data_IF_352811747371
#
_entry.id   IF_352811747371
#
_cell.length_a   1.000
_cell.length_b   1.000
_cell.length_c   1.000
_cell.angle_alpha   90.00
_cell.angle_beta   90.00
_cell.angle_gamma   90.00
#
_symmetry.space_group_name_H-M   'P 1'
#
loop_
_entity.id
_entity.type
_entity.pdbx_description
1 polymer ?
#
# COMPACT_ATOMS: atom_id res chain seq x y z
N UNK A 1 75.90 -33.57 58.90
CA UNK A 1 74.73 -33.05 57.99
C UNK A 1 74.47 -33.66 56.74
N UNK A 2 75.10 -34.53 56.82
CA UNK A 2 74.07 -35.35 54.81
C UNK A 2 73.11 -36.00 55.90
N UNK A 3 72.63 -36.57 55.87
CA UNK A 3 71.48 -37.56 57.03
C UNK A 3 70.10 -36.68 57.30
N UNK A 4 70.99 -35.70 57.40
CA UNK A 4 69.14 -34.64 57.40
C UNK A 4 68.42 -34.29 55.72
N UNK A 5 69.72 -33.85 55.23
CA UNK A 5 69.42 -33.42 53.64
C UNK A 5 68.90 -34.77 53.00
N UNK A 6 69.54 -35.93 52.85
CA UNK A 6 68.77 -37.18 52.83
C UNK A 6 67.65 -37.83 53.30
N UNK A 7 67.19 -37.05 54.37
CA UNK A 7 66.13 -37.47 54.75
C UNK A 7 64.57 -36.72 54.26
N UNK A 8 65.61 -35.18 53.92
CA UNK A 8 64.72 -34.29 53.71
C UNK A 8 64.08 -34.97 52.18
N UNK A 9 64.95 -35.35 51.38
CA UNK A 9 65.13 -36.00 49.81
C UNK A 9 63.86 -37.11 50.10
N UNK A 10 64.30 -37.90 50.77
CA UNK A 10 63.80 -38.73 50.49
C UNK A 10 62.45 -39.38 51.02
N UNK A 11 61.62 -38.43 52.17
CA UNK A 11 60.90 -37.67 52.44
C UNK A 11 59.65 -36.79 51.72
N UNK A 12 60.45 -35.99 51.07
CA UNK A 12 59.61 -34.39 49.83
C UNK A 12 60.33 -34.76 49.04
N UNK A 13 60.73 -35.93 48.27
CA UNK A 13 60.94 -36.18 46.96
C UNK A 13 61.90 -34.89 46.68
N UNK A 14 62.23 -33.70 46.92
CA UNK A 14 63.35 -32.66 46.47
C UNK A 14 64.01 -32.25 47.72
N UNK A 15 65.45 -31.24 47.52
CA UNK A 15 66.24 -31.19 48.26
C UNK A 15 65.65 -29.63 48.99
N UNK A 16 65.89 -29.73 50.15
CA UNK A 16 66.11 -28.10 51.49
C UNK A 16 66.24 -27.28 51.11
N UNK A 17 65.72 -26.23 50.86
CA UNK A 17 66.54 -24.73 50.64
C UNK A 17 67.23 -24.85 51.85
N UNK A 18 68.42 -23.15 51.59
CA UNK A 18 68.75 -23.20 52.46
C UNK A 18 68.18 -22.52 53.74
N UNK A 19 67.35 -21.86 53.60
CA UNK A 19 66.29 -21.10 54.15
C UNK A 19 65.18 -22.39 55.03
N UNK A 20 65.04 -23.48 54.46
CA UNK A 20 64.32 -24.30 55.21
C UNK A 20 65.18 -25.09 55.72
N UNK A 21 66.80 -25.42 55.89
CA UNK A 21 67.76 -26.02 56.59
C UNK A 21 67.89 -25.21 57.90
N UNK A 22 68.12 -23.69 57.49
CA UNK A 22 68.65 -23.09 58.95
C UNK A 22 67.19 -22.84 60.10
N UNK A 23 65.83 -22.76 59.48
CA UNK A 23 65.16 -22.96 60.12
C UNK A 23 64.40 -24.38 60.48
N UNK A 24 64.82 -25.59 60.10
CA UNK A 24 64.74 -26.71 60.59
C UNK A 24 66.10 -26.73 62.06
N UNK A 25 66.85 -26.72 61.43
CA UNK A 25 68.09 -26.98 62.54
C UNK A 25 67.83 -25.73 63.71
N UNK A 26 67.24 -25.08 63.57
CA UNK A 26 66.45 -23.43 64.58
C UNK A 26 65.37 -23.87 65.58
N UNK A 27 64.29 -24.67 65.03
CA UNK A 27 63.36 -25.40 65.57
C UNK A 27 63.97 -26.24 66.23
N UNK A 28 64.70 -27.31 65.55
CA UNK A 28 65.24 -28.51 66.46
C UNK A 28 66.21 -28.36 68.05
N UNK A 29 66.89 -27.26 67.51
CA UNK A 29 67.55 -26.82 68.65
C UNK A 29 66.54 -26.15 70.04
N UNK A 30 65.75 -25.45 69.47
CA UNK A 30 64.67 -24.99 71.03
C UNK A 30 64.17 -26.18 71.21
N UNK A 31 63.95 -27.35 70.48
CA UNK A 31 62.71 -28.44 70.84
C UNK A 31 63.89 -29.37 71.59
N UNK A 32 64.89 -29.19 71.59
CA UNK A 32 66.21 -29.93 72.42
C UNK A 32 66.60 -31.49 71.34
N UNK A 33 66.07 -31.47 70.07
CA UNK A 33 66.10 -32.24 69.34
C UNK A 33 67.62 -33.12 69.01
N UNK A 34 67.41 -34.45 69.25
CA UNK A 34 68.61 -35.01 69.10
C UNK A 34 69.26 -35.61 67.51
N UNK A 35 70.24 -35.18 67.31
CA UNK A 35 70.60 -35.43 65.28
C UNK A 35 70.23 -36.46 64.76
N UNK A 36 69.97 -37.95 65.27
CA UNK A 36 69.14 -38.99 64.96
C UNK A 36 67.62 -39.10 65.57
N UNK A 37 67.16 -38.56 65.79
CA UNK A 37 65.68 -38.26 66.51
C UNK A 37 64.55 -38.76 65.14
N UNK A 38 63.58 -39.55 65.36
CA UNK A 38 62.60 -39.67 64.41
C UNK A 38 61.75 -38.09 64.60
N UNK A 39 61.61 -37.29 65.34
CA UNK A 39 60.85 -36.08 65.18
C UNK A 39 61.51 -35.27 64.30
N UNK A 40 62.84 -35.22 63.74
CA UNK A 40 62.94 -34.88 62.51
C UNK A 40 62.06 -34.96 61.61
N UNK A 41 61.84 -36.06 61.22
CA UNK A 41 60.52 -35.87 60.32
C UNK A 41 59.87 -35.64 60.04
N UNK A 42 58.89 -35.59 61.51
CA UNK A 42 57.77 -34.69 61.74
C UNK A 42 57.86 -33.17 61.43
N UNK A 43 58.87 -32.74 61.87
CA UNK A 43 59.47 -31.09 61.52
C UNK A 43 59.89 -31.18 60.24
N UNK A 44 60.37 -31.58 59.42
CA UNK A 44 60.06 -31.80 58.16
C UNK A 44 59.06 -31.58 57.39
N UNK A 45 57.97 -32.47 57.46
CA UNK A 45 56.83 -32.72 57.00
C UNK A 45 55.67 -31.42 57.44
N UNK A 46 55.69 -31.10 58.80
CA UNK A 46 55.19 -29.59 59.43
C UNK A 46 55.88 -28.55 58.63
N UNK A 47 56.99 -28.00 58.22
CA UNK A 47 57.51 -27.24 57.52
C UNK A 47 56.92 -27.23 56.61
N UNK A 48 56.84 -28.31 55.86
CA UNK A 48 57.00 -27.96 54.29
C UNK A 48 55.34 -28.16 54.14
N UNK A 49 54.37 -28.42 55.06
CA UNK A 49 52.82 -27.87 54.99
C UNK A 49 52.69 -26.41 54.81
N UNK A 50 53.62 -25.40 56.03
CA UNK A 50 53.68 -24.90 56.36
C UNK A 50 54.17 -23.81 55.33
N UNK A 51 54.79 -23.74 54.51
CA UNK A 51 55.27 -23.45 53.19
C UNK A 51 54.25 -23.73 52.27
N UNK A 52 53.96 -24.33 52.00
CA UNK A 52 52.33 -24.79 50.78
C UNK A 52 51.47 -24.12 51.25
N UNK A 53 51.15 -24.03 52.74
CA UNK A 53 49.82 -23.21 53.19
C UNK A 53 50.09 -21.86 52.99
N UNK A 54 51.01 -21.23 52.95
CA UNK A 54 51.82 -19.98 52.53
C UNK A 54 51.31 -19.32 51.03
N UNK A 55 51.96 -20.38 50.33
CA UNK A 55 51.78 -20.06 48.70
C UNK A 55 50.54 -20.26 48.10
N UNK A 56 49.49 -20.90 48.80
CA UNK A 56 48.09 -21.01 47.92
C UNK A 56 47.35 -19.75 48.08
N UNK A 57 47.34 -18.69 49.17
CA UNK A 57 46.44 -17.92 49.17
C UNK A 57 46.86 -16.68 47.80
N UNK A 58 48.40 -16.57 47.69
CA UNK A 58 48.84 -15.74 46.65
C UNK A 58 48.82 -16.28 45.69
N UNK A 59 48.69 -17.45 45.32
CA UNK A 59 48.23 -18.08 43.88
C UNK A 59 47.36 -17.63 43.33
N UNK A 60 45.85 -17.74 44.79
CA UNK A 60 44.42 -17.53 44.86
C UNK A 60 44.42 -16.21 44.20
N UNK A 61 44.93 -15.41 44.85
CA UNK A 61 44.90 -13.79 44.65
C UNK A 61 45.09 -13.46 43.10
N UNK A 62 46.27 -13.75 42.81
CA UNK A 62 47.00 -13.86 41.53
C UNK A 62 45.86 -14.55 40.27
N UNK A 63 45.21 -15.70 40.59
CA UNK A 63 44.38 -16.18 39.85
C UNK A 63 42.75 -15.45 39.91
N UNK A 64 42.75 -14.87 40.99
CA UNK A 64 41.14 -14.33 40.76
C UNK A 64 41.40 -12.80 40.39
N UNK A 65 42.40 -12.47 40.71
CA UNK A 65 42.76 -10.85 39.93
C UNK A 65 42.70 -10.86 38.36
N UNK A 66 43.29 -11.94 38.01
CA UNK A 66 43.58 -12.49 36.41
C UNK A 66 42.02 -12.54 35.80
N UNK A 67 41.01 -13.51 36.61
CA UNK A 67 39.42 -13.51 36.66
C UNK A 67 39.17 -12.45 36.41
N UNK A 68 39.31 -11.19 37.24
CA UNK A 68 38.54 -10.24 37.35
C UNK A 68 39.02 -9.54 36.34
N UNK A 69 39.95 -9.21 35.67
CA UNK A 69 40.53 -8.23 34.72
C UNK A 69 39.95 -8.81 33.44
N UNK A 70 39.72 -10.56 33.39
CA UNK A 70 39.27 -10.93 32.04
C UNK A 70 38.01 -10.09 31.98
N UNK A 71 36.79 -10.41 33.40
CA UNK A 71 35.64 -10.36 33.02
C UNK A 71 35.52 -8.51 33.22
N UNK A 72 36.04 -8.03 33.83
CA UNK A 72 36.07 -6.51 33.12
C UNK A 72 36.26 -6.36 32.21
N UNK A 73 37.48 -6.74 31.13
CA UNK A 73 37.36 -6.76 30.14
C UNK A 73 36.10 -7.02 28.84
N UNK A 74 36.04 -8.32 29.26
CA UNK A 74 34.93 -9.19 28.66
C UNK A 74 32.81 -7.64 28.79
N UNK A 75 32.90 -7.15 29.94
CA UNK A 75 31.96 -6.48 30.32
C UNK A 75 32.25 -5.12 29.17
N UNK A 76 33.56 -4.39 30.01
CA UNK A 76 33.26 -3.13 29.30
C UNK A 76 33.47 -3.55 27.64
N UNK A 77 33.90 -4.41 26.80
CA UNK A 77 33.40 -4.99 25.44
C UNK A 77 31.90 -4.95 25.73
N UNK A 78 31.41 -5.72 25.93
CA UNK A 78 30.15 -5.55 26.30
C UNK A 78 29.25 -4.79 26.37
N UNK A 79 29.11 -3.81 27.43
CA UNK A 79 28.76 -2.64 27.52
C UNK A 79 28.76 -1.76 26.28
N UNK A 80 29.96 -1.59 25.55
CA UNK A 80 30.45 -1.06 24.41
C UNK A 80 29.82 -1.19 22.80
N UNK A 81 29.66 -2.57 22.87
CA UNK A 81 28.32 -3.24 22.09
C UNK A 81 26.79 -2.66 22.05
N UNK A 82 26.83 -2.68 23.42
CA UNK A 82 24.88 -2.91 23.73
C UNK A 82 24.44 -1.34 23.36
N UNK A 83 25.70 -0.48 24.40
CA UNK A 83 25.68 1.45 23.92
C UNK A 83 25.54 1.73 22.27
N UNK A 84 26.09 0.90 21.29
CA UNK A 84 26.60 0.90 19.87
C UNK A 84 25.14 0.61 19.28
N UNK A 85 24.38 -0.42 19.88
CA UNK A 85 23.39 -0.96 19.59
C UNK A 85 22.22 -0.24 19.95
N UNK A 86 22.02 0.40 20.99
CA UNK A 86 21.25 1.09 21.77
C UNK A 86 20.72 2.23 20.53
N UNK A 87 21.81 2.78 20.51
CA UNK A 87 22.56 4.39 19.28
C UNK A 87 21.55 3.56 18.06
N UNK A 88 22.17 2.96 17.62
CA UNK A 88 21.39 2.24 16.22
C UNK A 88 19.95 2.24 16.24
N UNK A 89 19.53 0.95 16.94
CA UNK A 89 18.49 1.22 16.97
C UNK A 89 17.12 2.18 17.34
N UNK A 90 18.16 3.30 18.40
CA UNK A 90 17.25 4.80 18.77
C UNK A 90 17.30 5.40 17.87
N UNK A 91 18.63 5.69 16.73
CA UNK A 91 18.69 6.55 15.60
C UNK A 91 17.32 5.85 14.50
N UNK A 92 17.47 4.24 14.20
CA UNK A 92 16.32 3.95 13.31
C UNK A 92 14.90 3.89 13.68
N UNK A 93 14.63 4.22 14.75
CA UNK A 93 13.73 4.03 15.44
C UNK A 93 12.74 5.41 14.98
N UNK A 94 13.92 6.53 15.56
CA UNK A 94 13.77 8.20 15.49
C UNK A 94 13.60 8.43 13.90
N UNK A 95 14.54 7.77 12.69
CA UNK A 95 14.14 7.92 11.19
C UNK A 95 12.82 7.27 11.03
N UNK A 96 12.35 5.95 11.55
CA UNK A 96 11.44 5.61 10.78
C UNK A 96 10.12 6.33 10.99
N UNK A 97 10.24 6.82 12.71
CA UNK A 97 8.90 7.70 13.45
C UNK A 97 9.05 9.32 12.15
N UNK A 98 10.37 9.67 11.97
CA UNK A 98 10.67 10.91 11.62
C UNK A 98 9.71 10.81 9.91
N UNK A 99 10.16 9.84 9.15
CA UNK A 99 9.77 9.15 8.29
C UNK A 99 7.86 9.17 7.70
N UNK A 100 7.13 8.11 9.23
CA UNK A 100 6.05 8.64 9.23
C UNK A 100 5.18 9.86 9.47
N UNK A 101 6.13 10.53 10.10
CA UNK A 101 5.44 12.26 10.58
C UNK A 101 5.63 12.45 9.46
N UNK A 102 6.71 12.81 8.50
CA UNK A 102 6.70 13.53 7.03
C UNK A 102 5.89 13.22 6.20
N UNK A 103 5.56 12.00 6.02
CA UNK A 103 4.66 11.20 4.96
C UNK A 103 3.05 11.34 5.31
N UNK A 104 2.87 11.25 6.67
CA UNK A 104 1.67 11.91 7.28
C UNK A 104 0.92 13.60 7.05
N UNK A 105 2.30 14.04 7.52
CA UNK A 105 1.96 15.55 7.03
C UNK A 105 1.77 16.08 5.70
N UNK A 106 2.56 15.16 4.81
CA UNK A 106 3.01 15.34 3.20
C UNK A 106 1.21 14.96 2.39
N UNK A 107 0.74 14.10 2.78
CA UNK A 107 -0.60 13.09 2.73
C UNK A 107 -1.52 14.31 2.97
N UNK A 108 -1.75 14.97 4.42
CA UNK A 108 -2.54 15.83 4.98
C UNK A 108 -2.48 17.23 3.83
N UNK A 109 -1.53 17.78 3.75
CA UNK A 109 -1.46 18.94 2.72
C UNK A 109 -1.46 18.64 1.39
N UNK A 110 -1.37 17.01 0.89
CA UNK A 110 -1.67 16.82 -0.41
C UNK A 110 -3.23 16.73 -0.64
N UNK A 111 -3.80 16.25 0.14
CA UNK A 111 -5.75 15.98 0.51
C UNK A 111 -5.99 17.39 0.07
N UNK A 112 -5.77 18.53 1.44
CA UNK A 112 -5.65 19.72 0.69
C UNK A 112 -6.09 20.48 -0.43
N UNK A 113 -5.04 20.14 -1.34
CA UNK A 113 -4.87 20.90 -2.59
C UNK A 113 -5.97 19.44 -3.36
N UNK A 114 -5.85 18.44 -3.35
CA UNK A 114 -6.34 17.71 -4.08
C UNK A 114 -8.20 18.41 -3.74
N UNK A 115 -8.30 18.11 -2.96
CA UNK A 115 -10.05 18.77 -2.43
C UNK A 115 -10.27 19.99 -3.38
N UNK A 116 -9.56 20.94 -3.23
CA UNK A 116 -9.35 22.50 -3.59
C UNK A 116 -9.84 21.92 -5.52
N UNK A 117 -8.79 21.57 -5.71
CA UNK A 117 -8.41 21.10 -7.29
C UNK A 117 -9.71 20.79 -7.89
N UNK A 118 -10.42 19.25 -7.13
CA UNK A 118 -11.54 19.08 -7.32
C UNK A 118 -13.08 19.65 -7.16
N UNK A 119 -13.26 20.60 -6.21
CA UNK A 119 -13.89 21.01 -6.39
C UNK A 119 -14.10 22.41 -7.11
N UNK A 120 -13.29 23.08 -7.61
CA UNK A 120 -13.20 23.73 -8.68
C UNK A 120 -13.76 23.09 -9.87
N UNK A 121 -12.85 21.54 -10.39
CA UNK A 121 -13.55 21.57 -11.60
C UNK A 121 -14.82 20.85 -11.64
N UNK A 122 -15.19 20.49 -10.25
CA UNK A 122 -16.53 19.87 -10.56
C UNK A 122 -17.64 21.81 -10.75
N UNK A 123 -16.66 22.77 -10.15
CA UNK A 123 -18.34 24.14 -10.38
C UNK A 123 -18.06 24.04 -11.97
N UNK A 124 -16.38 24.24 -12.49
CA UNK A 124 -16.07 24.71 -13.89
C UNK A 124 -17.25 23.68 -15.05
N UNK A 125 -17.40 22.81 -14.72
CA UNK A 125 -18.47 21.40 -15.24
C UNK A 125 -19.52 21.77 -15.20
N UNK A 126 -20.22 22.07 -14.04
CA UNK A 126 -21.23 22.68 -13.80
C UNK A 126 -21.56 24.08 -14.34
N UNK A 127 -21.03 24.77 -14.49
CA UNK A 127 -21.19 26.41 -15.17
C UNK A 127 -21.38 25.74 -16.81
N UNK A 128 -20.17 25.20 -17.36
CA UNK A 128 -20.23 24.93 -18.96
C UNK A 128 -21.87 23.76 -19.25
N UNK A 129 -22.04 23.07 -18.49
CA UNK A 129 -22.83 22.31 -18.49
C UNK A 129 -24.55 23.07 -18.32
N UNK A 130 -24.47 23.68 -17.47
CA UNK A 130 -25.59 24.61 -17.28
C UNK A 130 -25.71 25.76 -18.46
N UNK A 131 -24.66 26.47 -19.44
CA UNK A 131 -25.12 27.39 -20.58
C UNK A 131 -24.78 26.23 -21.86
N UNK A 132 -24.30 25.30 -21.77
CA UNK A 132 -24.63 24.55 -23.08
C UNK A 132 -26.17 23.77 -23.24
N UNK A 133 -26.72 23.77 -21.70
CA UNK A 133 -28.29 23.19 -21.56
C UNK A 133 -28.99 24.00 -22.20
N UNK A 134 -28.84 25.20 -21.47
CA UNK A 134 -29.70 26.66 -21.93
C UNK A 134 -29.17 27.14 -23.15
N UNK A 135 -28.35 26.72 -24.07
CA UNK A 135 -28.41 27.32 -25.60
C UNK A 135 -28.99 26.44 -26.07
N UNK A 136 -28.74 25.21 -25.72
CA UNK A 136 -29.24 23.99 -26.50
C UNK A 136 -31.11 23.83 -26.47
N UNK A 137 -31.29 23.89 -24.82
CA UNK A 137 -32.69 24.43 -24.99
C UNK A 137 -33.55 25.40 -25.52
N UNK A 138 -32.95 26.46 -26.05
CA UNK A 138 -33.66 27.97 -26.17
C UNK A 138 -33.03 27.42 -28.14
N UNK A 139 -32.53 27.15 -28.56
CA UNK A 139 -32.37 27.12 -30.18
C UNK A 139 -33.30 26.11 -30.17
N UNK A 140 -33.37 25.18 -29.30
CA UNK A 140 -34.01 23.49 -29.78
C UNK A 140 -35.74 24.02 -29.56
N UNK A 141 -36.06 25.05 -28.71
CA UNK A 141 -37.29 25.36 -28.78
C UNK A 141 -38.17 26.08 -29.73
N UNK A 142 -36.98 27.34 -30.22
CA UNK A 142 -37.18 28.19 -31.42
C UNK A 142 -37.17 26.87 -32.75
N UNK A 143 -36.74 26.21 -33.05
CA UNK A 143 -36.38 25.43 -34.15
C UNK A 143 -37.81 24.15 -33.90
N UNK A 144 -37.74 23.85 -33.14
CA UNK A 144 -38.97 23.61 -32.52
C UNK A 144 -40.07 23.50 -32.54
N UNK A 145 -40.54 24.88 -32.09
CA UNK A 145 -41.74 25.83 -32.43
C UNK A 145 -41.88 26.20 -34.02
N UNK A 146 -41.02 26.84 -34.87
CA UNK A 146 -41.27 27.19 -36.08
C UNK A 146 -41.37 25.96 -36.89
N UNK A 147 -40.76 24.34 -36.49
CA UNK A 147 -40.82 23.51 -37.46
C UNK A 147 -42.85 22.81 -37.21
N UNK A 148 -43.12 22.98 -36.13
CA UNK A 148 -44.13 22.58 -35.69
C UNK A 148 -45.77 23.19 -35.85
N UNK A 149 -45.08 24.54 -35.94
CA UNK A 149 -46.13 25.94 -36.24
C UNK A 149 -46.26 25.87 -37.58
N UNK A 150 -45.12 25.81 -38.88
CA UNK A 150 -45.56 25.39 -40.30
C UNK A 150 -46.22 24.29 -40.37
N UNK A 151 -46.01 23.10 -39.75
CA UNK A 151 -46.90 21.82 -40.05
C UNK A 151 -48.30 22.03 -39.67
N UNK A 152 -48.69 22.79 -38.50
CA UNK A 152 -50.12 22.87 -38.12
C UNK A 152 -50.35 24.03 -38.79
N UNK A 153 -49.91 25.00 -39.48
CA UNK A 153 -50.73 26.03 -40.11
C UNK A 153 -50.77 25.10 -41.77
N UNK A 154 -49.84 24.28 -42.11
CA UNK A 154 -50.53 23.42 -43.39
C UNK A 154 -51.44 22.42 -42.99
N UNK A 155 -51.43 21.85 -41.84
CA UNK A 155 -52.72 20.92 -41.84
C UNK A 155 -53.98 21.51 -41.24
N UNK A 156 -54.46 23.45 -41.23
CA UNK A 156 -55.19 24.19 -40.66
C UNK A 156 -55.39 24.31 -42.09
N UNK A 157 -54.65 24.77 -42.96
CA UNK A 157 -54.93 25.43 -44.02
C UNK A 157 -55.75 24.20 -45.08
N UNK A 158 -54.99 22.98 -45.02
CA UNK A 158 -55.87 21.92 -45.75
C UNK A 158 -57.18 21.49 -45.08
N UNK A 159 -57.15 21.35 -44.07
CA UNK A 159 -58.72 21.15 -43.22
C UNK A 159 -59.38 22.30 -43.36
N UNK A 160 -58.97 23.65 -43.69
CA UNK A 160 -59.92 25.21 -44.16
C UNK A 160 -60.51 24.80 -45.23
N UNK A 161 -59.57 24.30 -46.27
CA UNK A 161 -59.92 23.97 -47.73
C UNK A 161 -60.94 22.90 -47.75
N UNK A 162 -60.69 21.87 -47.25
CA UNK A 162 -61.49 21.18 -47.28
C UNK A 162 -63.24 21.03 -46.48
N UNK A 163 -63.27 21.74 -45.83
CA UNK A 163 -64.68 22.95 -45.70
C UNK A 163 -65.32 23.74 -46.56
N UNK A 164 -64.44 23.98 -47.88
CA UNK A 164 -65.11 24.75 -48.75
C UNK A 164 -65.89 24.27 -49.56
N UNK A 165 -67.29 24.42 -50.37
CA UNK A 165 -68.02 24.09 -51.35
C UNK A 165 -66.41 23.01 -52.20
N UNK A 166 -66.11 23.41 -53.07
CA UNK A 166 -65.27 22.56 -53.50
C UNK A 166 -64.35 21.54 -53.31
N UNK A 167 -63.82 21.78 -51.94
CA UNK A 167 -63.51 20.56 -50.70
C UNK A 167 -64.65 19.66 -50.62
N UNK A 168 -65.57 19.93 -50.26
CA UNK A 168 -66.67 18.96 -50.18
C UNK A 168 -67.06 18.42 -51.27
N UNK A 169 -67.02 18.70 -52.04
CA UNK A 169 -67.56 18.17 -53.68
C UNK A 169 -66.54 17.18 -53.86
N UNK A 170 -65.17 17.54 -53.74
CA UNK A 170 -64.18 16.42 -54.20
C UNK A 170 -63.83 15.59 -52.66
N UNK A 171 -64.59 15.64 -51.91
CA UNK A 171 -64.13 14.40 -50.87
C UNK A 171 -65.69 13.21 -51.02
N UNK A 172 -66.79 14.43 -51.66
CA UNK A 172 -68.23 13.62 -52.00
C UNK A 172 -67.48 12.39 -53.04
N UNK A 173 -66.88 12.67 -54.19
CA UNK A 173 -66.06 12.48 -55.29
C UNK A 173 -65.18 11.15 -54.91
N UNK A 174 -64.47 11.56 -54.26
CA UNK A 174 -63.41 10.67 -53.22
C UNK A 174 -64.29 9.61 -52.53
N UNK A 175 -65.14 9.93 -51.88
CA UNK A 175 -66.03 8.68 -51.29
C UNK A 175 -67.25 7.80 -51.87
N UNK A 176 -67.34 8.03 -53.28
CA UNK A 176 -67.91 7.75 -54.07
C UNK A 176 -67.31 6.74 -55.31
N UNK A 177 -65.68 6.90 -54.97
CA UNK A 177 -64.68 6.10 -55.99
C UNK A 177 -65.04 6.92 -57.41
N UNK A 178 -65.47 8.05 -57.91
CA UNK A 178 -65.64 8.64 -58.81
C UNK A 178 -64.07 9.35 -59.12
N UNK A 179 -63.57 10.10 -57.89
CA UNK A 179 -61.99 10.48 -58.10
C UNK A 179 -61.14 9.50 -58.07
N UNK A 180 -60.99 8.48 -57.95
CA UNK A 180 -60.50 7.57 -57.93
C UNK A 180 -60.21 7.07 -59.42
N UNK A 181 -61.27 6.54 -59.67
CA UNK A 181 -61.68 6.59 -61.82
C UNK A 181 -60.84 7.74 -62.43
N UNK A 182 -61.37 8.98 -61.93
CA UNK A 182 -60.91 9.77 -62.69
C UNK A 182 -59.18 10.21 -62.88
N UNK A 183 -58.41 9.84 -61.55
CA UNK A 183 -57.35 10.10 -61.66
C UNK A 183 -56.37 8.97 -62.20
N UNK A 184 -56.71 7.52 -62.17
CA UNK A 184 -56.58 6.28 -62.56
C UNK A 184 -57.12 6.56 -64.33
N UNK A 185 -58.32 6.42 -64.79
CA UNK A 185 -58.82 6.49 -65.88
C UNK A 185 -59.22 5.12 -65.81
N UNK A 186 -59.97 4.51 -65.15
CA UNK A 186 -60.11 2.79 -65.00
C UNK A 186 -61.14 2.44 -65.67
N UNK A 187 -62.12 3.58 -66.39
CA UNK A 187 -63.39 2.85 -66.60
C UNK A 187 -63.86 2.84 -68.30
N UNK A 188 -64.44 1.62 -68.18
CA UNK A 188 -64.88 0.89 -69.12
C UNK A 188 -65.16 2.11 -70.48
N UNK A 189 -64.34 2.29 -71.73
CA UNK A 189 -64.38 3.23 -72.52
C UNK A 189 -63.11 4.26 -72.55
N UNK A 190 -62.88 4.17 -71.29
CA UNK A 190 -61.58 4.96 -70.99
C UNK A 190 -60.57 4.58 -71.50
N UNK A 191 -59.79 5.51 -72.33
CA UNK A 191 -58.20 5.47 -72.70
C UNK A 191 -57.15 6.26 -72.40
N UNK A 192 -56.31 5.90 -71.59
CA UNK A 192 -54.91 7.15 -71.62
C UNK A 192 -53.87 7.42 -72.95
N UNK A 193 -54.21 8.56 -73.54
CA UNK A 193 -53.02 8.81 -74.74
C UNK A 193 -52.37 9.82 -74.74
N UNK A 194 -51.14 9.70 -74.33
CA UNK A 194 -50.07 10.92 -74.17
C UNK A 194 -49.98 11.69 -73.19
N UNK A 195 -50.69 10.67 -71.84
CA UNK A 195 -51.12 10.98 -70.48
C UNK A 195 -51.88 11.66 -70.15
N UNK A 196 -53.19 11.81 -71.16
CA UNK A 196 -54.72 12.45 -71.23
C UNK A 196 -55.52 11.49 -71.13
N UNK A 197 -56.64 11.48 -70.23
CA UNK A 197 -57.47 10.64 -70.06
C UNK A 197 -58.69 10.79 -70.86
N UNK A 198 -59.11 10.27 -72.14
CA UNK A 198 -60.22 10.38 -73.13
C UNK A 198 -61.13 9.43 -73.01
N UNK A 199 -62.29 9.58 -73.52
CA UNK A 199 -63.57 9.07 -72.91
C UNK A 199 -63.97 8.85 -74.63
N UNK A 200 -64.18 7.55 -74.76
CA UNK A 200 -64.88 7.29 -75.70
C UNK A 200 -65.92 6.37 -75.93
N UNK A 201 -66.95 6.32 -77.03
CA UNK A 201 -67.84 5.80 -77.05
C UNK A 201 -67.79 4.34 -77.44
N UNK A 202 -68.44 3.01 -76.03
CA UNK A 202 -68.30 1.55 -76.70
C UNK A 202 -69.30 1.23 -77.07
N UNK A 203 -69.37 -0.45 -77.93
CA UNK A 203 -70.25 -1.39 -77.79
C UNK A 203 -71.65 -0.86 -76.87
N UNK A 204 -71.53 -0.97 -75.44
CA UNK A 204 -72.24 -0.94 -74.43
C UNK A 204 -72.70 0.39 -73.88
N UNK A 205 -72.21 1.34 -75.01
CA UNK A 205 -72.64 2.92 -74.68
C UNK A 205 -71.45 3.89 -73.98
N UNK A 206 -71.70 5.42 -73.84
CA UNK A 206 -70.87 6.53 -73.67
C UNK A 206 -70.63 6.39 -71.70
N UNK A 207 -69.38 6.08 -71.57
CA UNK A 207 -69.02 5.84 -69.87
C UNK A 207 -68.79 6.96 -69.52
N UNK A 208 -69.93 8.03 -68.55
CA UNK A 208 -69.71 9.33 -68.27
C UNK A 208 -68.57 9.32 -66.95
N UNK A 209 -68.22 10.58 -66.26
CA UNK A 209 -67.67 10.92 -64.91
C UNK A 209 -69.58 10.67 -64.23
N UNK A 210 -69.55 10.66 -62.75
CA UNK A 210 -70.47 11.06 -62.36
C UNK A 210 -70.28 12.83 -61.54
N UNK A 211 -70.95 13.79 -62.20
CA UNK A 211 -71.20 14.72 -60.85
C UNK A 211 -72.03 14.77 -59.79
N UNK A 212 -70.92 15.17 -58.56
CA UNK A 212 -71.76 14.69 -57.16
C UNK A 212 -72.84 15.82 -56.67
#
# INVERSE_FOLDING_TARGET
MSDLDDSFAKLLGREPTDTEKQNLLRIGDALGVKKNDAFWLILMALQSHQTLYSEIPVQIEVAAKSTLNNIKAAADIAMAASAGKATAALSKAVSDVAYQVASDTAKKEKIKWIAGCVAVTVLCISGLTWKVHSIAHESGYYYGYGLGYEKAVDEKAAAAWSNTAQGKAAYKLATTGELDSLLHCNRAGWSVENGVCYVNKTKDGLFGWKIP
#
